data_IF_935995306416
#
_entry.id   IF_935995306416
#
_cell.length_a   1.000
_cell.length_b   1.000
_cell.length_c   1.000
_cell.angle_alpha   90.00
_cell.angle_beta   90.00
_cell.angle_gamma   90.00
#
_symmetry.space_group_name_H-M   'P 1'
#
loop_
_entity.id
_entity.type
_entity.pdbx_description
1 polymer ?
#
# COMPACT_ATOMS: atom_id res chain seq x y z
N UNK A 1 -2.74 -44.52 4.71
CA UNK A 1 -4.27 -45.11 4.43
C UNK A 1 -5.01 -44.76 5.10
N UNK A 2 -4.65 -43.35 6.53
CA UNK A 2 -5.26 -43.36 7.27
C UNK A 2 -5.97 -41.70 7.00
N UNK A 3 -5.17 -41.35 6.20
CA UNK A 3 -5.65 -39.61 5.59
C UNK A 3 -7.04 -39.75 4.36
N UNK A 4 -7.50 -40.83 3.94
CA UNK A 4 -8.75 -40.99 2.81
C UNK A 4 -9.88 -41.16 4.39
N UNK A 5 -10.19 -42.08 5.17
CA UNK A 5 -10.84 -42.35 5.95
C UNK A 5 -11.29 -41.10 6.81
N UNK A 6 -10.00 -40.03 7.32
CA UNK A 6 -9.94 -39.08 8.14
C UNK A 6 -11.09 -37.85 7.27
N UNK A 7 -10.70 -37.78 6.12
CA UNK A 7 -11.35 -36.50 4.79
C UNK A 7 -12.68 -36.81 4.53
N UNK A 8 -13.11 -38.65 4.28
CA UNK A 8 -14.23 -38.82 4.46
C UNK A 8 -15.27 -38.79 5.62
N UNK A 9 -14.52 -38.83 6.64
CA UNK A 9 -15.82 -38.58 8.41
C UNK A 9 -15.93 -37.50 8.05
N UNK A 10 -14.52 -36.46 7.75
CA UNK A 10 -14.87 -34.92 7.85
C UNK A 10 -15.84 -34.13 6.92
N UNK A 11 -15.77 -34.41 5.58
CA UNK A 11 -16.93 -34.52 4.48
C UNK A 11 -18.20 -35.39 5.06
N UNK A 12 -18.29 -35.84 5.56
CA UNK A 12 -19.97 -36.57 5.97
C UNK A 12 -20.43 -35.48 7.31
N UNK A 13 -19.32 -35.82 8.18
CA UNK A 13 -20.06 -34.53 9.53
C UNK A 13 -20.41 -33.34 8.63
N UNK A 14 -19.76 -32.78 8.14
CA UNK A 14 -19.36 -31.28 7.52
C UNK A 14 -21.15 -31.36 6.49
N UNK A 15 -21.51 -32.48 5.89
CA UNK A 15 -22.46 -32.67 5.05
C UNK A 15 -23.63 -32.74 5.69
N UNK A 16 -24.12 -33.46 6.98
CA UNK A 16 -24.71 -32.94 7.81
C UNK A 16 -25.08 -31.85 8.88
N UNK A 17 -24.05 -30.93 9.08
CA UNK A 17 -23.88 -29.94 9.38
C UNK A 17 -23.18 -28.53 8.50
N UNK A 18 -24.09 -27.93 7.94
CA UNK A 18 -23.40 -27.29 6.67
C UNK A 18 -23.34 -26.35 7.21
N UNK A 19 -23.72 -25.74 8.43
CA UNK A 19 -23.70 -24.62 9.17
C UNK A 19 -22.57 -24.33 9.94
N UNK A 20 -22.59 -25.38 10.87
CA UNK A 20 -21.50 -25.61 11.61
C UNK A 20 -20.14 -25.82 10.90
N UNK A 21 -20.13 -26.44 9.73
CA UNK A 21 -19.03 -26.77 9.26
C UNK A 21 -18.69 -25.15 8.38
N UNK A 22 -19.34 -24.53 7.79
CA UNK A 22 -19.66 -22.84 7.61
C UNK A 22 -18.65 -21.91 8.80
N UNK A 23 -19.18 -22.21 9.78
CA UNK A 23 -18.54 -21.62 10.80
C UNK A 23 -17.18 -21.88 11.06
N UNK A 24 -16.97 -23.10 11.17
CA UNK A 24 -15.20 -23.69 11.17
C UNK A 24 -14.15 -23.23 10.11
N UNK A 25 -15.14 -23.54 8.84
CA UNK A 25 -14.04 -22.60 8.00
C UNK A 25 -13.58 -21.51 7.96
N UNK A 26 -14.72 -20.55 8.27
CA UNK A 26 -14.38 -18.94 8.81
C UNK A 26 -13.36 -19.08 9.52
N UNK A 27 -13.46 -19.25 10.57
CA UNK A 27 -12.93 -19.34 11.86
C UNK A 27 -11.35 -20.05 11.98
N UNK A 28 -11.07 -21.05 10.76
CA UNK A 28 -9.76 -20.95 10.62
C UNK A 28 -9.00 -20.35 9.76
N UNK A 29 -9.92 -19.79 8.84
CA UNK A 29 -9.19 -18.61 8.12
C UNK A 29 -9.11 -17.24 8.41
N UNK A 30 -9.94 -17.24 9.71
CA UNK A 30 -9.68 -15.84 10.66
C UNK A 30 -8.75 -15.83 11.52
N UNK A 31 -8.72 -17.28 12.07
CA UNK A 31 -7.01 -17.74 12.63
C UNK A 31 -5.90 -17.47 12.05
N UNK A 32 -5.91 -17.76 10.73
CA UNK A 32 -5.24 -17.75 9.56
C UNK A 32 -4.37 -16.30 9.27
N UNK A 33 -5.58 -15.35 8.98
CA UNK A 33 -5.79 -14.00 8.46
C UNK A 33 -4.81 -13.61 9.74
N UNK A 34 -5.25 -14.09 10.83
CA UNK A 34 -4.74 -13.21 12.51
C UNK A 34 -3.21 -13.28 12.29
N UNK A 35 -3.08 -14.62 12.31
CA UNK A 35 -1.46 -15.36 12.64
C UNK A 35 -0.40 -13.82 11.05
N UNK A 36 -0.66 -14.32 10.57
CA UNK A 36 -0.16 -13.32 9.16
C UNK A 36 -0.11 -11.57 9.91
N UNK A 37 -1.40 -10.74 10.10
CA UNK A 37 -1.56 -10.03 10.44
C UNK A 37 -0.46 -9.61 11.86
N UNK A 38 -0.52 -10.33 12.51
CA UNK A 38 0.20 -10.28 14.18
C UNK A 38 1.78 -10.21 13.52
N UNK A 39 2.25 -10.85 12.49
CA UNK A 39 3.50 -10.86 11.74
C UNK A 39 3.71 -9.46 11.80
N UNK A 40 2.86 -8.99 10.97
CA UNK A 40 2.48 -7.15 10.44
C UNK A 40 2.98 -6.51 11.77
N UNK A 41 2.31 -6.56 12.44
CA UNK A 41 1.58 -5.52 13.35
C UNK A 41 2.89 -5.16 14.41
N UNK A 42 3.63 -6.06 14.28
CA UNK A 42 5.37 -5.79 14.98
C UNK A 42 5.62 -4.52 14.75
N UNK A 43 5.53 -3.94 13.94
CA UNK A 43 5.97 -2.37 13.31
C UNK A 43 5.84 -1.47 13.36
N UNK A 44 6.14 -0.56 13.87
CA UNK A 44 5.95 0.81 14.32
C UNK A 44 5.22 1.51 12.68
N UNK A 45 4.14 2.78 12.47
CA UNK A 45 3.12 2.94 11.65
C UNK A 45 4.10 3.43 10.19
N UNK A 46 5.53 3.83 10.40
CA UNK A 46 6.19 4.61 9.20
C UNK A 46 7.04 3.34 8.62
N UNK A 47 7.27 2.35 9.24
CA UNK A 47 7.55 1.23 8.76
C UNK A 47 6.34 0.44 8.10
N UNK A 48 5.74 -0.14 8.84
CA UNK A 48 4.10 -0.31 8.06
C UNK A 48 3.70 0.58 6.82
N UNK A 49 3.57 1.28 6.75
CA UNK A 49 3.06 2.59 5.72
C UNK A 49 4.46 2.57 4.20
N UNK A 50 5.53 1.94 5.11
CA UNK A 50 6.53 1.97 3.72
C UNK A 50 6.55 0.35 2.63
N UNK A 51 5.44 -0.44 3.40
CA UNK A 51 5.12 -1.84 3.19
C UNK A 51 3.92 -2.08 2.68
N UNK A 52 3.36 -1.55 3.39
CA UNK A 52 1.77 -1.84 3.09
C UNK A 52 0.82 -0.54 2.67
N UNK A 53 -0.24 -1.12 2.12
CA UNK A 53 -1.49 -0.02 1.51
C UNK A 53 -2.51 -0.62 2.51
N UNK A 54 -3.83 0.44 2.97
CA UNK A 54 -4.98 0.09 3.49
C UNK A 54 -5.23 -0.09 2.48
N UNK A 55 -5.98 -1.33 2.02
CA UNK A 55 -6.70 -2.35 0.96
C UNK A 55 -8.31 -1.68 1.12
N UNK A 56 -8.67 -1.98 1.91
CA UNK A 56 -10.16 -1.37 2.37
C UNK A 56 -10.35 -1.07 3.55
N UNK A 57 -11.27 -0.49 3.84
CA UNK A 57 -11.89 0.19 5.20
C UNK A 57 -13.11 0.35 6.07
N UNK A 58 -13.25 0.06 6.62
CA UNK A 58 -14.64 -0.06 7.58
C UNK A 58 -15.24 0.92 8.39
N UNK A 59 -15.57 1.72 8.37
CA UNK A 59 -16.15 2.41 9.55
C UNK A 59 -17.38 1.41 10.50
N UNK A 60 -17.03 1.56 11.95
CA UNK A 60 -17.46 0.62 13.00
C UNK A 60 -18.84 1.58 13.22
N UNK A 61 -19.96 0.44 13.32
CA UNK A 61 -21.15 1.18 14.39
C UNK A 61 -21.57 -0.52 15.34
N UNK A 62 -21.40 0.31 16.31
CA UNK A 62 -22.04 -0.74 17.45
C UNK A 62 -23.58 -0.34 17.85
N UNK A 63 -24.38 -0.98 17.67
CA UNK A 63 -25.94 -0.92 17.68
C UNK A 63 -26.68 -2.12 19.11
N UNK A 64 -26.60 -1.68 19.87
CA UNK A 64 -26.98 -2.34 20.94
C UNK A 64 -28.80 -2.87 21.00
N UNK A 65 -28.76 -3.92 20.86
CA UNK A 65 -30.24 -4.32 20.95
C UNK A 65 -31.09 -4.57 22.08
N UNK A 66 -32.02 -3.59 22.59
CA UNK A 66 -32.60 -4.07 23.93
C UNK A 66 -32.08 -4.13 25.12
N UNK A 67 -32.28 -3.36 26.04
CA UNK A 67 -31.83 -3.62 27.87
C UNK A 67 -32.06 -5.11 28.20
N UNK A 68 -33.34 -6.14 27.49
CA UNK A 68 -33.46 -7.28 28.00
C UNK A 68 -32.33 -7.98 27.34
N UNK A 69 -31.56 -8.26 26.01
CA UNK A 69 -30.91 -9.43 25.52
C UNK A 69 -29.35 -8.86 25.40
N UNK A 70 -29.02 -7.82 25.90
CA UNK A 70 -27.30 -7.49 25.76
C UNK A 70 -26.30 -8.34 24.76
N UNK A 71 -27.47 -8.05 23.70
CA UNK A 71 -26.69 -8.40 22.07
C UNK A 71 -25.80 -7.63 21.23
N UNK A 72 -25.02 -6.71 21.23
CA UNK A 72 -24.27 -5.98 21.02
C UNK A 72 -24.57 -6.32 19.46
N UNK A 73 -24.61 -5.87 18.13
CA UNK A 73 -24.81 -5.88 16.99
C UNK A 73 -23.22 -4.85 16.31
N UNK A 74 -22.59 -5.27 15.46
CA UNK A 74 -21.36 -4.79 15.02
C UNK A 74 -21.24 -4.61 13.28
N UNK A 75 -21.47 -3.12 12.95
CA UNK A 75 -22.35 -2.32 12.04
C UNK A 75 -20.79 -2.10 10.94
N UNK A 76 -20.00 -2.50 10.02
CA UNK A 76 -18.96 -2.06 9.06
C UNK A 76 -19.48 -1.90 7.93
N UNK A 77 -19.10 -0.73 8.20
CA UNK A 77 -19.60 0.22 6.51
C UNK A 77 -18.58 0.33 5.66
N UNK A 78 -18.21 -0.43 4.69
CA UNK A 78 -17.24 -0.20 3.55
C UNK A 78 -17.23 1.80 3.07
N UNK A 79 -15.52 1.96 3.23
CA UNK A 79 -15.51 3.62 2.79
C UNK A 79 -15.56 3.55 1.75
N UNK A 80 -16.54 4.71 1.34
CA UNK A 80 -16.31 4.83 -0.13
C UNK A 80 -15.34 5.40 -0.78
N UNK A 81 -14.83 5.51 -2.30
CA UNK A 81 -13.44 5.80 -2.80
C UNK A 81 -12.74 6.81 -2.34
N UNK A 82 -13.64 8.08 -1.48
CA UNK A 82 -13.36 9.21 -1.39
C UNK A 82 -12.80 9.04 -0.04
N UNK A 83 -13.21 8.88 0.87
CA UNK A 83 -12.79 8.59 2.31
C UNK A 83 -11.85 7.22 2.44
N UNK A 84 -12.25 6.46 1.56
CA UNK A 84 -10.85 5.53 1.36
C UNK A 84 -9.51 5.78 0.80
N UNK A 85 -9.53 7.26 0.00
CA UNK A 85 -8.27 8.40 -0.46
C UNK A 85 -7.98 8.62 0.56
N UNK A 86 -8.41 9.52 1.54
CA UNK A 86 -7.92 10.18 2.59
C UNK A 86 -7.67 9.00 3.62
N UNK A 87 -7.80 8.02 4.20
CA UNK A 87 -7.57 7.51 4.94
C UNK A 87 -6.28 6.62 4.25
N UNK A 88 -6.17 6.41 3.02
CA UNK A 88 -4.40 6.02 2.26
C UNK A 88 -3.50 7.08 2.07
N UNK A 89 -3.91 7.96 2.04
CA UNK A 89 -2.89 9.12 2.39
C UNK A 89 -2.52 9.46 3.47
N UNK A 90 -3.23 9.43 4.62
CA UNK A 90 -3.00 9.32 5.99
C UNK A 90 -2.11 8.76 6.67
N UNK A 91 -2.41 7.02 6.37
CA UNK A 91 -1.61 6.14 6.87
C UNK A 91 -0.16 5.79 6.23
N UNK A 92 -0.13 6.51 4.56
CA UNK A 92 1.35 6.87 3.73
C UNK A 92 1.62 7.67 4.76
N UNK A 93 1.29 8.74 5.13
CA UNK A 93 2.35 9.39 5.72
C UNK A 93 2.33 9.76 7.27
N UNK A 94 2.23 7.78 8.02
CA UNK A 94 2.68 8.00 9.11
C UNK A 94 1.41 8.58 10.05
N UNK A 95 0.27 8.78 9.89
CA UNK A 95 -0.52 9.59 10.12
C UNK A 95 -1.28 8.37 11.41
N UNK A 96 -2.30 8.37 12.60
CA UNK A 96 -2.78 8.07 13.09
C UNK A 96 -2.22 6.89 13.96
N UNK A 97 -2.94 5.99 14.12
CA UNK A 97 -2.79 4.65 14.91
C UNK A 97 -2.98 3.74 14.88
N UNK A 98 -2.37 2.34 14.26
CA UNK A 98 -2.72 0.66 14.00
C UNK A 98 -3.01 0.29 15.28
N UNK A 99 -3.39 -0.84 15.55
CA UNK A 99 -4.11 -2.01 16.55
C UNK A 99 -4.67 -2.84 16.19
N UNK A 100 -3.43 -3.98 16.85
CA UNK A 100 -4.30 -5.51 16.09
C UNK A 100 -5.11 -5.98 16.87
N UNK A 101 -6.49 -6.51 16.14
CA UNK A 101 -8.08 -6.44 17.02
C UNK A 101 -7.24 -7.64 17.33
N UNK A 102 -8.14 -8.26 18.96
CA UNK A 102 -7.92 -9.39 19.49
C UNK A 102 -8.55 -10.56 18.69
N UNK A 103 -7.85 -11.89 18.29
CA UNK A 103 -8.20 -12.84 18.03
C UNK A 103 -9.70 -13.61 18.50
N UNK A 104 -9.52 -13.49 19.81
CA UNK A 104 -10.79 -14.01 20.89
C UNK A 104 -11.76 -13.28 20.26
N UNK A 105 -11.59 -12.22 20.66
CA UNK A 105 -12.93 -11.26 20.00
C UNK A 105 -13.70 -11.43 18.96
N UNK A 106 -12.80 -11.07 17.92
CA UNK A 106 -13.06 -11.10 16.67
C UNK A 106 -13.89 -12.43 16.10
N UNK A 107 -13.82 -13.64 17.04
CA UNK A 107 -14.40 -15.04 17.02
C UNK A 107 -15.47 -14.84 17.96
N UNK A 108 -15.45 -13.86 18.83
CA UNK A 108 -17.06 -13.81 19.50
C UNK A 108 -17.81 -13.15 18.92
N UNK A 109 -17.50 -12.06 18.10
CA UNK A 109 -18.56 -11.02 17.72
C UNK A 109 -18.82 -11.25 16.32
N UNK A 110 -17.93 -12.07 15.46
CA UNK A 110 -18.33 -12.69 13.95
C UNK A 110 -19.97 -13.43 13.67
N UNK A 111 -20.61 -13.77 14.86
CA UNK A 111 -22.16 -14.17 14.50
C UNK A 111 -22.63 -13.01 14.96
N UNK A 112 -22.84 -11.41 15.03
CA UNK A 112 -23.55 -10.19 15.16
C UNK A 112 -23.04 -9.33 14.49
N UNK A 113 -22.04 -9.73 13.27
CA UNK A 113 -21.51 -8.83 12.47
C UNK A 113 -22.07 -8.70 11.47
N UNK A 114 -22.34 -7.19 10.90
CA UNK A 114 -22.94 -7.42 9.36
C UNK A 114 -21.83 -6.36 8.56
N UNK A 115 -21.35 -6.05 7.49
CA UNK A 115 -20.68 -6.09 6.93
C UNK A 115 -21.60 -5.72 5.44
N UNK A 116 -21.84 -3.81 5.67
CA UNK A 116 -22.25 -3.30 4.78
C UNK A 116 -20.99 -2.75 3.30
N UNK A 117 -21.57 -3.05 1.75
CA UNK A 117 -20.60 -2.79 0.83
C UNK A 117 -20.86 -1.08 0.62
N UNK A 118 -20.39 -0.77 -0.91
CA UNK A 118 -20.47 0.48 -0.91
C UNK A 118 -21.71 1.36 -1.84
N UNK A 119 -22.80 0.20 -1.74
CA UNK A 119 -24.22 0.34 -2.24
C UNK A 119 -25.10 0.46 -0.36
N UNK A 120 -24.82 0.30 0.46
CA UNK A 120 -25.22 0.01 1.74
C UNK A 120 -25.94 -1.66 1.75
N UNK A 121 -25.95 -2.36 0.82
CA UNK A 121 -26.63 -3.57 0.98
C UNK A 121 -25.92 -4.63 2.39
N UNK A 122 -26.56 -4.84 3.03
CA UNK A 122 -26.32 -5.49 4.23
C UNK A 122 -25.92 -7.00 4.12
N UNK A 123 -24.93 -7.28 4.74
CA UNK A 123 -24.70 -8.93 4.71
C UNK A 123 -24.27 -9.47 6.07
N UNK A 124 -24.63 -10.74 6.66
CA UNK A 124 -24.21 -11.34 7.66
C UNK A 124 -22.82 -11.78 7.39
N UNK A 125 -21.56 -11.22 7.96
CA UNK A 125 -20.51 -11.96 7.82
C UNK A 125 -20.36 -13.82 7.68
N UNK A 126 -20.67 -13.93 9.20
CA UNK A 126 -20.71 -15.34 9.02
C UNK A 126 -21.59 -16.25 7.89
N UNK A 127 -22.91 -15.76 7.13
CA UNK A 127 -23.38 -16.01 5.97
C UNK A 127 -22.64 -16.02 5.15
N UNK A 128 -21.88 -14.94 4.62
CA UNK A 128 -21.23 -14.71 3.61
C UNK A 128 -19.73 -15.02 3.34
N UNK A 129 -18.97 -15.78 4.19
CA UNK A 129 -17.88 -16.05 4.35
C UNK A 129 -17.00 -14.56 4.20
N UNK A 130 -17.81 -13.94 5.00
CA UNK A 130 -16.92 -12.40 4.83
C UNK A 130 -15.58 -12.31 6.26
N UNK A 131 -14.37 -12.26 5.55
CA UNK A 131 -13.57 -11.97 7.20
C UNK A 131 -13.96 -10.39 7.76
N UNK A 132 -13.96 -10.48 9.53
CA UNK A 132 -13.70 -9.54 9.86
C UNK A 132 -12.24 -8.87 9.58
N UNK A 133 -12.12 -7.75 9.32
CA UNK A 133 -10.60 -7.08 9.03
C UNK A 133 -9.32 -7.47 10.64
N UNK A 134 -8.39 -7.55 10.28
CA UNK A 134 -7.71 -7.84 11.54
C UNK A 134 -7.00 -6.32 12.05
N UNK A 135 -7.08 -5.36 11.45
CA UNK A 135 -6.37 -4.08 12.03
C UNK A 135 -7.65 -3.01 12.56
N UNK A 136 -7.32 -2.46 13.45
CA UNK A 136 -8.26 -1.03 13.97
C UNK A 136 -7.04 0.07 13.65
N UNK A 137 -7.63 0.83 12.87
CA UNK A 137 -6.88 1.81 12.25
C UNK A 137 -7.63 3.38 13.19
N UNK A 138 -6.75 3.91 14.13
CA UNK A 138 -7.73 5.03 14.58
C UNK A 138 -7.08 6.51 13.79
N UNK A 139 -7.77 7.53 13.62
CA UNK A 139 -7.17 8.59 12.40
C UNK A 139 -8.14 9.64 13.10
N UNK A 140 -8.14 10.98 13.57
CA UNK A 140 -8.49 12.20 14.16
C UNK A 140 -9.99 11.77 14.88
N UNK A 141 -9.58 10.52 16.22
CA UNK A 141 -10.39 10.42 16.93
C UNK A 141 -11.77 9.22 16.15
N UNK A 142 -11.70 8.97 14.71
CA UNK A 142 -12.34 8.14 14.53
C UNK A 142 -11.43 6.49 14.11
N UNK A 143 -12.27 5.68 14.21
CA UNK A 143 -12.15 4.00 14.35
C UNK A 143 -12.39 3.41 13.14
N UNK A 144 -11.34 2.62 12.16
CA UNK A 144 -11.73 2.51 11.31
C UNK A 144 -11.13 0.53 10.92
N UNK A 145 -11.67 -0.74 11.09
CA UNK A 145 -11.59 -1.47 10.53
C UNK A 145 -10.71 -1.71 9.60
N UNK A 146 -9.41 -1.70 9.47
CA UNK A 146 -8.54 -2.08 7.69
C UNK A 146 -8.25 -3.59 7.50
N UNK A 147 -8.20 -3.59 6.34
CA UNK A 147 -7.64 -4.66 5.89
C UNK A 147 -5.75 -3.99 5.38
N UNK A 148 -4.96 -4.69 5.64
CA UNK A 148 -3.54 -4.07 4.71
C UNK A 148 -2.88 -5.07 3.61
N UNK A 149 -2.47 -4.70 2.45
CA UNK A 149 -2.17 -5.32 1.71
C UNK A 149 -0.19 -4.81 1.62
N UNK A 150 0.63 -5.71 1.02
CA UNK A 150 1.43 -4.94 0.41
C UNK A 150 1.60 -4.26 -0.71
N UNK A 151 2.33 -3.15 -0.97
CA UNK A 151 2.25 -2.27 -1.45
C UNK A 151 3.28 -2.93 -3.25
N UNK A 152 3.70 -3.84 -2.80
CA UNK A 152 4.57 -4.44 -4.25
C UNK A 152 4.59 -6.03 -4.00
N UNK A 153 3.67 -6.80 -4.54
CA UNK A 153 4.10 -8.15 -4.89
C UNK A 153 5.08 -8.93 -5.36
N UNK A 154 5.70 -10.49 -5.37
CA UNK A 154 6.94 -10.69 -5.24
C UNK A 154 7.40 -10.24 -7.18
N UNK A 155 6.50 -10.35 -8.12
CA UNK A 155 6.46 -9.62 -9.56
C UNK A 155 6.99 -8.93 -9.41
N UNK A 156 6.20 -7.65 -9.22
CA UNK A 156 6.28 -5.97 -8.90
C UNK A 156 7.71 -5.58 -8.47
N UNK A 157 8.41 -6.18 -7.48
CA UNK A 157 9.34 -6.01 -6.64
C UNK A 157 10.44 -6.27 -7.60
N UNK A 158 10.35 -7.06 -8.48
CA UNK A 158 11.49 -7.00 -9.28
C UNK A 158 11.69 -6.45 -10.56
N UNK A 159 10.33 -5.86 -11.53
CA UNK A 159 10.23 -4.62 -12.08
C UNK A 159 10.38 -3.58 -11.20
N UNK A 160 10.18 -3.57 -10.12
CA UNK A 160 11.03 -2.02 -9.54
C UNK A 160 12.35 -2.17 -9.00
N UNK A 161 12.93 -2.78 -8.90
CA UNK A 161 14.28 -3.21 -8.61
C UNK A 161 14.86 -2.79 -10.05
N UNK A 162 14.57 -2.87 -11.22
CA UNK A 162 15.09 -2.89 -12.41
C UNK A 162 14.89 -1.89 -12.88
N UNK A 163 13.54 -0.61 -12.24
CA UNK A 163 13.29 0.72 -12.48
C UNK A 163 14.14 1.80 -12.13
N UNK A 164 14.47 1.01 -10.60
CA UNK A 164 14.93 1.76 -9.43
C UNK A 164 16.61 2.10 -10.65
N UNK A 165 17.37 0.27 -10.93
CA UNK A 165 18.82 0.83 -11.29
C UNK A 165 18.55 1.51 -12.25
N UNK A 166 17.41 2.00 -13.81
CA UNK A 166 17.72 2.16 -14.74
C UNK A 166 17.55 3.80 -14.11
N UNK A 167 16.52 4.63 -13.04
CA UNK A 167 16.16 5.59 -12.78
C UNK A 167 17.87 5.91 -12.19
N UNK A 168 18.74 5.35 -11.54
CA UNK A 168 19.83 5.85 -10.83
C UNK A 168 20.72 5.78 -11.73
N UNK A 169 21.11 5.07 -12.67
CA UNK A 169 21.66 4.90 -13.75
C UNK A 169 21.67 6.21 -14.83
N UNK A 170 20.27 6.64 -14.97
CA UNK A 170 20.21 7.88 -15.92
C UNK A 170 20.44 8.98 -15.07
N UNK A 171 19.94 9.33 -13.52
CA UNK A 171 20.04 10.05 -12.85
C UNK A 171 21.77 10.52 -12.73
N UNK A 172 22.22 9.40 -12.64
CA UNK A 172 23.97 9.40 -12.24
C UNK A 172 24.45 10.34 -13.69
N UNK A 173 24.21 9.59 -14.97
CA UNK A 173 24.61 10.55 -16.00
C UNK A 173 24.40 11.30 -16.39
N UNK A 174 23.30 11.97 -15.57
CA UNK A 174 22.75 13.43 -15.66
C UNK A 174 23.40 14.46 -14.87
N UNK A 175 24.16 13.96 -14.16
CA UNK A 175 24.77 15.20 -12.59
C UNK A 175 24.97 16.15 -13.63
N UNK A 176 25.65 17.38 -13.33
CA UNK A 176 25.52 18.59 -14.16
C UNK A 176 25.03 19.06 -15.84
N UNK A 177 23.91 17.81 -15.81
CA UNK A 177 23.39 18.19 -17.23
C UNK A 177 21.78 19.01 -16.82
N UNK A 178 21.24 19.74 -17.92
CA UNK A 178 19.80 20.03 -18.16
C UNK A 178 19.01 18.56 -17.81
N UNK A 179 17.74 18.85 -17.14
CA UNK A 179 16.87 17.66 -16.90
C UNK A 179 15.97 18.63 -17.30
N UNK A 180 14.21 18.29 -17.64
CA UNK A 180 12.96 18.60 -17.45
C UNK A 180 12.30 18.06 -16.04
N UNK A 181 12.35 18.70 -15.65
CA UNK A 181 11.41 17.98 -13.70
C UNK A 181 9.55 19.10 -13.73
N UNK A 182 8.65 18.43 -13.49
CA UNK A 182 7.46 19.46 -12.77
C UNK A 182 7.63 20.50 -12.29
N UNK A 183 6.87 21.46 -12.67
CA UNK A 183 7.47 22.95 -12.50
C UNK A 183 7.65 23.03 -10.66
N UNK A 184 7.19 22.77 -9.60
CA UNK A 184 6.61 23.05 -8.80
C UNK A 184 7.36 22.42 -7.66
N UNK A 185 7.61 20.85 -7.94
CA UNK A 185 8.19 20.15 -6.62
C UNK A 185 7.15 19.51 -5.76
N UNK A 186 6.05 20.20 -5.20
CA UNK A 186 4.93 20.13 -4.61
C UNK A 186 3.22 19.98 -5.05
N UNK A 187 3.38 20.25 -6.78
CA UNK A 187 1.91 20.22 -7.26
C UNK A 187 1.97 18.75 -8.64
N UNK A 188 1.99 18.05 -8.73
CA UNK A 188 2.07 17.72 -10.48
C UNK A 188 1.20 18.27 -11.51
N UNK A 189 1.75 19.36 -11.94
CA UNK A 189 1.64 20.28 -12.91
C UNK A 189 1.86 19.41 -14.51
N UNK A 190 0.95 20.25 -15.47
CA UNK A 190 1.21 19.04 -16.86
C UNK A 190 2.59 20.21 -17.44
N UNK A 191 3.10 21.11 -16.35
CA UNK A 191 4.32 22.19 -16.98
C UNK A 191 5.40 21.73 -16.47
N UNK A 192 6.19 20.73 -17.35
CA UNK A 192 7.85 21.03 -16.93
C UNK A 192 8.88 22.19 -16.89
N UNK A 193 9.84 21.88 -16.35
CA UNK A 193 10.75 23.64 -15.86
C UNK A 193 12.49 22.89 -16.83
N UNK A 194 13.27 23.36 -17.19
CA UNK A 194 14.74 23.05 -17.25
C UNK A 194 15.19 23.23 -16.05
N UNK A 195 16.47 22.58 -15.83
CA UNK A 195 16.74 22.46 -14.41
C UNK A 195 17.86 22.05 -14.67
N UNK A 196 19.23 22.33 -13.86
CA UNK A 196 20.26 21.36 -13.83
C UNK A 196 20.78 20.30 -12.64
N UNK A 197 20.66 18.91 -13.11
CA UNK A 197 20.95 18.19 -11.93
C UNK A 197 22.02 18.59 -11.17
N UNK A 198 21.98 19.15 -10.29
CA UNK A 198 23.12 18.65 -9.01
C UNK A 198 23.83 17.61 -7.88
N UNK A 199 22.62 17.19 -7.71
CA UNK A 199 22.68 15.81 -6.46
C UNK A 199 21.68 15.28 -6.51
N UNK A 200 21.49 14.08 -6.58
CA UNK A 200 20.55 12.90 -5.97
C UNK A 200 21.02 12.38 -4.96
N UNK A 201 19.84 11.79 -4.21
CA UNK A 201 19.98 10.61 -3.32
C UNK A 201 18.59 9.63 -3.75
N UNK A 202 18.90 8.02 -4.17
CA UNK A 202 17.89 7.23 -4.64
C UNK A 202 17.75 6.30 -3.74
N UNK A 203 16.77 5.95 -2.91
CA UNK A 203 15.90 4.91 -1.86
C UNK A 203 14.95 4.00 -2.67
N UNK A 204 14.58 3.19 -2.12
CA UNK A 204 13.05 2.39 -2.77
C UNK A 204 12.19 2.88 -2.78
N UNK A 205 11.81 3.73 -2.16
CA UNK A 205 10.29 4.35 -1.49
C UNK A 205 11.09 5.94 -1.60
N UNK A 206 12.05 6.47 -1.77
CA UNK A 206 12.06 7.86 -1.68
C UNK A 206 13.29 8.39 -2.97
N UNK A 207 13.03 9.81 -3.17
CA UNK A 207 14.07 10.31 -4.17
C UNK A 207 14.62 11.77 -3.70
N UNK A 208 15.36 12.34 -3.42
CA UNK A 208 16.15 13.14 -3.12
C UNK A 208 16.85 14.13 -4.26
N UNK A 209 16.27 15.11 -4.59
CA UNK A 209 16.99 16.10 -5.81
C UNK A 209 17.67 17.02 -5.32
N UNK A 210 18.85 17.82 -5.79
CA UNK A 210 19.10 18.97 -5.34
C UNK A 210 19.50 19.63 -7.29
N UNK A 211 18.83 20.70 -7.48
CA UNK A 211 18.77 20.98 -9.16
C UNK A 211 18.90 22.31 -8.89
N UNK A 212 19.74 23.02 -10.32
CA UNK A 212 19.54 24.63 -9.78
C UNK A 212 19.05 25.09 -11.19
N UNK A 213 18.08 25.97 -10.57
CA UNK A 213 17.40 27.02 -12.15
C UNK A 213 18.06 27.83 -12.87
N UNK A 214 17.42 28.92 -14.39
CA UNK A 214 18.33 29.21 -15.28
C UNK A 214 19.09 30.43 -14.14
N UNK A 215 19.02 30.76 -13.42
CA UNK A 215 19.14 31.99 -12.33
C UNK A 215 20.39 31.35 -11.44
N UNK A 216 20.44 30.43 -11.40
CA UNK A 216 21.73 29.99 -10.64
C UNK A 216 21.21 29.28 -9.14
N UNK A 217 19.83 29.55 -8.84
CA UNK A 217 19.41 29.07 -7.61
C UNK A 217 18.97 28.00 -7.16
N UNK A 218 19.59 27.15 -6.12
CA UNK A 218 19.59 26.02 -6.09
C UNK A 218 18.31 25.49 -5.38
N UNK A 219 17.73 24.73 -5.98
CA UNK A 219 16.15 23.98 -5.24
C UNK A 219 16.37 22.92 -4.52
N UNK A 220 15.97 22.14 -3.87
CA UNK A 220 15.54 20.25 -3.08
C UNK A 220 14.51 20.18 -2.72
N UNK A 221 14.02 18.78 -2.83
CA UNK A 221 12.68 18.23 -3.15
C UNK A 221 13.25 16.74 -2.30
N UNK A 222 12.45 16.24 -1.24
CA UNK A 222 12.01 15.10 -1.26
C UNK A 222 10.80 14.34 -1.69
N UNK A 223 11.18 13.16 -2.77
CA UNK A 223 10.04 12.65 -3.05
C UNK A 223 9.31 11.47 -2.05
N UNK A 224 8.63 11.15 -1.49
CA UNK A 224 8.73 9.70 -0.12
C UNK A 224 7.28 9.42 -0.65
N UNK A 225 7.38 7.91 -0.42
CA UNK A 225 6.68 7.16 -0.69
C UNK A 225 6.36 6.20 -1.98
N UNK A 226 7.12 6.33 -2.68
CA UNK A 226 7.13 6.32 -4.19
C UNK A 226 6.63 4.52 -4.07
N UNK A 227 5.53 4.40 -4.77
CA UNK A 227 4.59 2.97 -5.03
C UNK A 227 5.20 2.49 -6.34
N UNK A 228 5.38 3.06 -7.68
CA UNK A 228 5.67 2.78 -8.50
C UNK A 228 6.50 3.44 -9.50
N UNK A 229 7.66 2.72 -10.46
CA UNK A 229 8.08 3.88 -11.19
C UNK A 229 8.62 2.87 -12.39
N UNK A 230 7.68 3.91 -13.48
CA UNK A 230 8.38 3.40 -14.90
C UNK A 230 8.95 4.27 -15.61
N UNK A 231 9.40 3.78 -17.04
CA UNK A 231 10.11 4.76 -17.68
C UNK A 231 10.02 4.65 -19.16
N UNK A 232 9.55 5.27 -20.30
CA UNK A 232 9.89 5.00 -21.60
C UNK A 232 10.49 6.24 -22.38
N UNK A 233 10.45 6.15 -23.46
CA UNK A 233 11.30 6.47 -24.86
C UNK A 233 10.71 7.93 -24.97
N UNK A 234 11.51 9.09 -24.81
CA UNK A 234 10.71 10.22 -25.06
C UNK A 234 12.05 11.52 -25.92
N UNK A 235 11.44 12.16 -26.54
CA UNK A 235 12.08 13.14 -27.28
C UNK A 235 12.62 12.71 -28.98
N UNK A 236 12.13 11.63 -29.18
CA UNK A 236 12.56 11.07 -30.81
C UNK A 236 13.59 10.44 -30.01
N UNK A 237 13.59 9.77 -29.01
CA UNK A 237 14.69 8.37 -28.21
C UNK A 237 16.43 9.56 -27.96
N UNK A 238 15.90 10.75 -27.11
CA UNK A 238 16.90 11.86 -26.93
C UNK A 238 16.71 11.60 -25.05
N UNK A 239 15.48 10.73 -24.82
CA UNK A 239 15.30 10.83 -23.31
C UNK A 239 14.43 10.20 -23.04
N UNK A 240 14.91 9.71 -21.28
CA UNK A 240 14.17 8.99 -20.89
C UNK A 240 13.46 9.84 -20.24
N UNK A 241 11.81 9.14 -19.93
CA UNK A 241 10.95 9.58 -18.94
C UNK A 241 10.38 8.97 -18.17
N UNK A 242 10.44 9.30 -17.10
CA UNK A 242 10.04 8.84 -15.77
C UNK A 242 9.13 9.02 -15.31
N UNK A 243 8.02 8.20 -14.94
CA UNK A 243 6.81 8.68 -13.49
C UNK A 243 6.95 7.87 -12.49
N UNK A 244 6.97 8.97 -11.85
CA UNK A 244 6.94 8.47 -10.43
C UNK A 244 5.77 8.45 -9.37
N UNK A 245 5.41 7.46 -9.52
CA UNK A 245 3.70 7.13 -8.95
C UNK A 245 3.95 7.29 -7.30
N UNK A 246 3.30 8.50 -6.38
CA UNK A 246 3.11 8.64 -5.30
C UNK A 246 1.54 7.93 -5.00
N UNK A 247 0.85 8.30 -4.16
CA UNK A 247 -0.38 8.15 -4.01
C UNK A 247 -0.50 9.40 -3.77
N UNK A 248 -1.80 9.39 -4.79
CA UNK A 248 -1.79 10.77 -5.15
C UNK A 248 -2.09 11.63 -6.03
N UNK A 249 -0.44 11.69 -6.32
CA UNK A 249 0.31 12.00 -7.64
C UNK A 249 1.20 11.74 -8.05
N UNK A 250 1.64 11.98 -9.69
CA UNK A 250 2.61 11.28 -10.15
C UNK A 250 3.63 12.71 -11.22
N UNK A 251 4.82 12.23 -10.39
CA UNK A 251 5.78 13.13 -11.12
C UNK A 251 6.32 12.58 -12.20
N UNK A 252 6.84 13.53 -13.08
CA UNK A 252 7.24 12.84 -14.27
C UNK A 252 8.79 14.01 -14.25
N UNK A 253 9.22 13.25 -15.18
CA UNK A 253 10.97 13.76 -15.35
C UNK A 253 11.33 13.22 -16.23
N UNK A 254 12.25 14.07 -17.29
CA UNK A 254 12.78 13.90 -18.26
C UNK A 254 14.03 14.14 -18.09
N UNK A 255 14.97 12.51 -18.37
CA UNK A 255 16.73 12.59 -18.23
C UNK A 255 16.68 12.35 -19.47
N UNK A 256 18.33 13.41 -20.16
CA UNK A 256 19.12 12.86 -21.15
C UNK A 256 19.33 11.54 -20.80
N UNK A 257 19.01 11.19 -22.30
CA UNK A 257 19.58 10.08 -23.15
C UNK A 257 19.99 9.61 -23.86
N UNK A 258 21.34 8.67 -24.24
CA UNK A 258 22.40 8.36 -25.22
C UNK A 258 22.00 7.00 -25.26
N UNK A 259 21.61 6.00 -25.87
CA UNK A 259 21.41 4.62 -25.96
C UNK A 259 23.02 4.08 -25.68
N UNK A 260 24.33 4.08 -26.52
CA UNK A 260 25.04 3.87 -26.62
C UNK A 260 26.05 3.97 -25.21
N UNK A 261 25.88 5.67 -24.79
CA UNK A 261 26.33 5.39 -23.33
C UNK A 261 25.93 4.72 -22.45
N UNK A 262 24.28 4.92 -22.67
CA UNK A 262 23.79 4.15 -21.26
C UNK A 262 24.02 3.00 -21.27
N UNK A 263 24.27 1.85 -22.27
CA UNK A 263 24.63 0.94 -22.16
C UNK A 263 26.65 0.26 -22.19
N UNK A 264 27.08 1.68 -22.46
CA UNK A 264 28.17 0.84 -22.18
C UNK A 264 29.05 1.18 -20.59
N UNK A 265 28.57 2.90 -20.78
CA UNK A 265 29.17 3.25 -18.68
C UNK A 265 28.55 2.46 -18.21
N UNK A 266 29.46 2.19 -16.99
CA UNK A 266 29.46 1.26 -15.76
C UNK A 266 29.24 2.38 -15.02
N UNK A 267 28.37 2.49 -14.31
CA UNK A 267 28.20 3.88 -12.84
C UNK A 267 28.05 2.65 -11.28
N UNK A 268 28.70 3.39 -10.41
CA UNK A 268 28.80 2.54 -8.82
C UNK A 268 27.16 2.67 -8.83
N UNK A 269 27.24 1.20 -8.08
CA UNK A 269 25.74 0.92 -8.21
C UNK A 269 25.62 1.39 -6.55
N UNK A 270 24.93 2.29 -5.69
CA UNK A 270 24.98 2.27 -4.65
C UNK A 270 23.61 1.33 -4.33
N UNK A 271 24.14 0.15 -3.04
CA UNK A 271 23.22 -0.70 -2.77
C UNK A 271 22.08 0.21 -1.79
N UNK A 272 21.95 1.14 -1.63
CA UNK A 272 20.77 2.08 -0.66
C UNK A 272 19.80 2.32 -1.77
N UNK A 273 19.94 1.96 -2.81
CA UNK A 273 18.56 2.65 -3.83
C UNK A 273 17.54 1.21 -3.62
N UNK A 274 18.21 -0.24 -2.90
CA UNK A 274 17.21 -1.06 -2.64
C UNK A 274 16.80 -0.89 -0.85
N UNK A 275 17.26 -0.23 -0.29
CA UNK A 275 16.43 -0.23 0.87
C UNK A 275 15.26 1.08 1.20
N UNK A 276 14.60 0.38 1.82
CA UNK A 276 13.26 1.54 2.53
C UNK A 276 13.85 2.65 3.44
N UNK A 277 13.70 3.69 2.48
CA UNK A 277 13.82 5.01 3.91
C UNK A 277 12.44 4.80 4.91
N UNK A 278 12.54 4.80 6.08
CA UNK A 278 11.55 5.05 7.09
C UNK A 278 11.27 6.94 7.43
#
# INVERSE_FOLDING_TARGET
MTNTLLDTLKNFIDFINPEGAKSKEIQENITRSHIDAANIYCRNINELSAQFNIEQAYKVEIHAYNADKKEENYHLHLQKYTNLSHLKKAFLNGMGELHLLDLEEKIKVLPSTYIFNEHNIKYKAIETRKLVPDFLYTLDDEEYCVTLKPIHTDTSKKELQYELQNLYKTLYLSLNKEIDIDSNFQTSTCYESKHILRYFRLNQNSLFLAVEDLKGNVHHHTFKNINEIKHGLSGGGTQLKFWIYMYGDTYRFYLPYDEKTFKTTQVPLDQEIFKLTI
#
